data_IF_669326629805
#
_entry.id   IF_669326629805
#
_cell.length_a   1.000
_cell.length_b   1.000
_cell.length_c   1.000
_cell.angle_alpha   90.00
_cell.angle_beta   90.00
_cell.angle_gamma   90.00
#
_symmetry.space_group_name_H-M   'P 1'
#
loop_
_entity.id
_entity.type
_entity.pdbx_description
1 polymer ?
#
# COMPACT_ATOMS: atom_id res chain seq x y z
N UNK A 1 -3.24 16.51 -12.34
CA UNK A 1 -2.31 16.56 -12.09
C UNK A 1 -2.28 15.03 -11.43
N UNK A 2 -0.93 14.41 -11.29
CA UNK A 2 -0.92 12.94 -10.94
C UNK A 2 -1.65 12.94 -9.37
N UNK A 3 -2.50 11.73 -9.04
CA UNK A 3 -2.80 11.57 -8.10
C UNK A 3 -1.49 11.03 -7.12
N UNK A 4 -1.79 11.23 -5.78
CA UNK A 4 -0.88 11.77 -4.76
C UNK A 4 -0.49 10.20 -4.76
N UNK A 5 -1.14 9.27 -4.96
CA UNK A 5 -0.20 7.72 -4.46
C UNK A 5 0.44 7.33 -6.25
N UNK A 6 -0.03 8.01 -7.41
CA UNK A 6 1.13 8.05 -8.33
C UNK A 6 2.07 8.75 -8.26
N UNK A 7 2.41 9.79 -7.61
CA UNK A 7 3.70 10.83 -7.56
C UNK A 7 4.38 9.99 -6.39
N UNK A 8 3.65 9.24 -4.78
CA UNK A 8 4.06 8.63 -3.91
C UNK A 8 5.19 7.12 -4.63
N UNK A 9 4.05 6.64 -6.10
CA UNK A 9 4.79 5.22 -6.77
C UNK A 9 6.09 5.39 -7.10
N UNK A 10 6.34 6.83 -8.05
CA UNK A 10 6.88 6.84 -8.93
C UNK A 10 8.30 7.24 -7.40
N UNK A 11 7.78 7.85 -6.80
CA UNK A 11 9.09 7.96 -5.44
C UNK A 11 9.20 7.06 -5.02
N UNK A 12 8.58 5.79 -4.49
CA UNK A 12 9.02 4.38 -4.20
C UNK A 12 9.80 3.43 -4.95
N UNK A 13 10.01 3.64 -6.35
CA UNK A 13 10.43 3.06 -7.27
C UNK A 13 12.17 3.58 -7.16
N UNK A 14 12.08 4.42 -6.91
CA UNK A 14 13.80 5.32 -6.44
C UNK A 14 14.05 5.40 -4.99
N UNK A 15 13.27 4.76 -4.22
CA UNK A 15 13.94 4.55 -3.04
C UNK A 15 13.94 2.95 -2.69
N UNK A 16 15.87 3.12 -2.02
CA UNK A 16 16.44 1.81 -1.80
C UNK A 16 16.03 0.66 -1.16
N UNK A 17 15.06 1.57 -0.06
CA UNK A 17 14.63 0.47 0.86
C UNK A 17 13.03 -0.20 0.18
N UNK A 18 12.92 0.35 -0.94
CA UNK A 18 11.67 -1.03 -1.36
C UNK A 18 12.33 -1.30 -2.76
N UNK A 19 11.49 -2.70 -2.81
CA UNK A 19 12.02 -3.59 -3.96
C UNK A 19 10.54 -3.66 -4.55
N UNK A 20 10.12 -3.79 -5.67
CA UNK A 20 9.12 -3.50 -6.63
C UNK A 20 9.01 -5.24 -6.48
N UNK A 21 7.87 -5.59 -6.18
CA UNK A 21 7.59 -7.15 -6.24
C UNK A 21 8.10 -8.20 -7.00
N UNK A 22 8.24 -9.14 -7.10
CA UNK A 22 9.48 -9.99 -8.34
C UNK A 22 8.16 -10.40 -9.37
N UNK A 23 6.90 -10.17 -8.94
CA UNK A 23 5.53 -11.02 -10.07
C UNK A 23 5.00 -9.70 -10.14
N UNK A 24 5.14 -9.96 -11.77
CA UNK A 24 4.72 -8.20 -12.53
C UNK A 24 3.12 -8.20 -12.86
N UNK A 25 2.53 -9.03 -11.95
CA UNK A 25 0.97 -8.77 -11.69
C UNK A 25 0.95 -8.13 -10.08
N UNK A 26 2.03 -8.56 -9.74
CA UNK A 26 1.93 -7.56 -8.16
C UNK A 26 3.02 -6.37 -8.09
N UNK A 27 4.26 -6.00 -9.14
CA UNK A 27 4.38 -4.75 -9.61
C UNK A 27 4.05 -3.69 -10.22
N UNK A 28 2.40 -4.50 -11.27
CA UNK A 28 1.24 -3.52 -11.39
C UNK A 28 0.31 -4.24 -12.14
N UNK A 29 -0.84 -4.66 -12.15
CA UNK A 29 -1.57 -3.75 -13.07
C UNK A 29 -1.53 -2.08 -12.83
N UNK A 30 -2.44 -1.79 -14.19
CA UNK A 30 -2.05 -0.18 -14.09
C UNK A 30 -3.05 0.20 -13.10
N UNK A 31 -3.55 -0.23 -11.85
CA UNK A 31 -3.70 -0.33 -10.94
C UNK A 31 -3.76 -0.66 -9.65
N UNK A 32 -2.63 -1.46 -9.70
CA UNK A 32 -2.22 -1.60 -8.42
C UNK A 32 -0.26 -1.76 -8.56
N UNK A 33 0.10 -1.07 -7.48
CA UNK A 33 1.47 -1.38 -7.26
C UNK A 33 2.14 -1.56 -5.96
N UNK A 34 2.89 -3.52 -6.06
CA UNK A 34 2.94 -3.58 -4.60
C UNK A 34 4.72 -3.59 -4.62
N UNK A 35 5.05 -3.19 -3.16
CA UNK A 35 6.57 -2.85 -2.69
C UNK A 35 6.70 -4.39 -1.59
N UNK A 36 7.93 -4.76 -1.49
CA UNK A 36 8.86 -5.25 -0.53
C UNK A 36 9.84 -4.59 0.19
N UNK A 37 9.82 -4.28 1.39
CA UNK A 37 10.51 -3.62 2.35
C UNK A 37 11.50 -4.72 2.34
N UNK A 38 12.89 -4.35 3.14
CA UNK A 38 13.91 -5.06 3.95
C UNK A 38 13.86 -5.98 4.92
N UNK A 39 12.56 -5.99 5.18
CA UNK A 39 12.35 -7.11 6.25
C UNK A 39 11.70 -8.08 5.57
N UNK A 40 11.33 -8.04 4.49
CA UNK A 40 10.06 -9.07 3.05
C UNK A 40 8.63 -8.68 3.76
N UNK A 41 8.44 -7.60 4.53
CA UNK A 41 6.68 -7.21 4.45
C UNK A 41 6.37 -6.57 3.27
N UNK A 42 5.38 -6.17 2.92
CA UNK A 42 4.69 -6.39 1.71
C UNK A 42 3.55 -4.97 2.02
N UNK A 43 3.62 -4.01 1.10
CA UNK A 43 2.64 -3.07 0.94
C UNK A 43 1.90 -2.51 -0.68
N UNK A 44 0.76 -2.28 -1.05
CA UNK A 44 0.38 -2.43 -1.93
C UNK A 44 0.01 -1.23 -1.99
N UNK A 45 -0.02 -0.08 -3.09
CA UNK A 45 -0.47 1.29 -3.24
C UNK A 45 -1.59 1.00 -4.58
N UNK A 46 -3.01 1.70 -4.91
CA UNK A 46 -4.06 1.85 -5.21
C UNK A 46 -3.65 2.88 -6.73
N UNK A 47 -3.37 2.93 -7.55
CA UNK A 47 -3.37 3.26 -9.04
C UNK A 47 -4.37 3.95 -9.65
N UNK A 48 -5.93 3.03 -9.28
CA UNK A 48 -6.90 3.06 -9.76
C UNK A 48 -7.17 4.92 -9.69
N UNK A 49 -7.86 4.94 -10.84
CA UNK A 49 -8.41 6.71 -10.91
C UNK A 49 -10.11 6.55 -10.48
N UNK A 50 -10.63 5.82 -10.07
CA UNK A 50 -11.98 5.68 -10.27
C UNK A 50 -12.30 6.02 -8.55
N UNK A 51 -11.71 5.86 -7.48
CA UNK A 51 -11.72 5.72 -6.03
C UNK A 51 -11.36 6.50 -5.21
N UNK A 52 -10.86 6.28 -3.84
CA UNK A 52 -9.85 6.77 -2.46
C UNK A 52 -8.79 5.49 -2.90
N UNK A 53 -7.81 6.19 -3.30
CA UNK A 53 -6.40 5.74 -3.65
C UNK A 53 -5.97 5.36 -2.59
N UNK A 54 -5.94 3.67 -2.29
CA UNK A 54 -5.57 3.52 -0.51
C UNK A 54 -4.17 3.04 -0.87
N UNK A 55 -3.89 3.02 0.36
CA UNK A 55 -2.55 1.96 0.78
C UNK A 55 -3.11 1.26 1.50
N UNK A 56 -2.21 -0.18 1.31
CA UNK A 56 -2.61 -1.89 1.89
C UNK A 56 -1.43 -2.11 2.18
N UNK A 57 -1.56 -2.49 3.41
CA UNK A 57 -0.66 -3.01 4.43
C UNK A 57 -1.23 -4.00 5.13
N UNK A 58 -0.75 -5.00 5.75
CA UNK A 58 -1.11 -6.15 6.25
C UNK A 58 -1.45 -5.64 7.77
N UNK A 59 -2.69 -6.30 7.80
CA UNK A 59 -3.26 -5.58 9.20
C UNK A 59 -2.21 -5.51 10.48
N UNK A 60 -1.80 -6.85 10.71
CA UNK A 60 -0.70 -7.08 11.87
C UNK A 60 0.19 -6.18 12.16
N UNK A 61 0.37 -5.46 10.81
CA UNK A 61 1.83 -4.64 11.01
C UNK A 61 1.13 -2.84 10.67
N UNK A 62 0.22 -2.42 11.09
CA UNK A 62 -0.94 -1.36 11.44
C UNK A 62 -1.50 -1.38 12.32
N UNK A 63 -0.38 -0.92 14.00
CA UNK A 63 -1.07 -0.72 15.26
C UNK A 63 -1.84 0.39 15.17
N UNK A 64 -2.71 0.61 15.97
CA UNK A 64 -4.00 1.65 16.36
C UNK A 64 -3.29 2.66 16.52
N UNK A 65 -2.26 2.51 16.85
CA UNK A 65 -1.50 4.78 17.07
C UNK A 65 -1.03 4.85 15.79
N UNK A 66 -0.61 4.17 14.62
CA UNK A 66 -0.03 4.36 13.52
C UNK A 66 -1.43 5.33 12.74
N UNK A 67 -0.37 6.70 12.43
CA UNK A 67 -0.64 7.33 11.45
C UNK A 67 -2.05 8.17 11.75
N UNK A 68 -2.77 8.79 13.31
CA UNK A 68 -3.58 8.86 13.93
C UNK A 68 -4.69 9.73 12.96
N UNK A 69 -3.57 11.09 12.05
CA UNK A 69 -3.89 12.08 11.14
C UNK A 69 -4.73 10.74 10.44
N UNK A 70 -4.61 9.78 9.75
CA UNK A 70 -5.08 9.38 8.07
C UNK A 70 -5.77 8.30 8.79
N UNK A 71 -7.23 8.65 7.69
CA UNK A 71 -8.42 7.90 7.73
C UNK A 71 -8.28 6.34 6.95
N UNK A 72 -8.17 5.61 7.94
CA UNK A 72 -8.33 3.99 7.97
C UNK A 72 -9.51 3.05 7.98
N UNK A 73 -9.08 2.34 7.61
CA UNK A 73 -10.42 1.06 7.64
C UNK A 73 -9.60 -0.75 7.45
N UNK A 74 -9.87 -0.93 8.58
CA UNK A 74 -10.18 -2.77 8.36
C UNK A 74 -11.08 -3.73 7.26
N UNK A 75 -10.03 -3.89 6.42
CA UNK A 75 -10.05 -4.89 5.24
C UNK A 75 -10.35 -6.45 5.59
N UNK A 76 -10.92 -7.24 6.10
CA UNK A 76 -11.53 -8.31 6.80
C UNK A 76 -11.27 -9.23 5.48
N UNK A 77 -10.89 -10.60 5.55
CA UNK A 77 -10.17 -11.49 4.70
C UNK A 77 -11.78 -11.90 4.17
N UNK A 78 -12.79 -12.13 4.56
CA UNK A 78 -13.76 -12.58 3.61
C UNK A 78 -14.43 -11.41 3.21
N UNK A 79 -14.36 -10.32 2.78
CA UNK A 79 -14.49 -9.28 1.55
C UNK A 79 -14.63 -9.56 0.57
N UNK A 80 -15.18 -9.40 -0.29
CA UNK A 80 -15.12 -9.65 -1.89
C UNK A 80 -13.80 -8.40 -2.46
N UNK A 81 -12.71 -9.46 -2.87
CA UNK A 81 -11.16 -8.38 -2.53
C UNK A 81 -11.10 -7.59 -4.19
N UNK A 82 -10.45 -6.25 -4.17
CA UNK A 82 -10.20 -6.11 -5.44
C UNK A 82 -9.05 -6.98 -5.93
N UNK A 83 -9.20 -7.53 -7.37
CA UNK A 83 -8.84 -9.00 -7.69
C UNK A 83 -7.42 -8.22 -8.11
N UNK A 84 -7.01 -7.51 -8.35
CA UNK A 84 -5.49 -6.68 -8.99
C UNK A 84 -5.09 -6.86 -7.03
N UNK A 85 -5.09 -7.00 -6.18
CA UNK A 85 -4.58 -7.37 -4.87
C UNK A 85 -4.34 -9.01 -4.77
N UNK A 86 -3.62 -9.53 -5.64
CA UNK A 86 -3.23 -10.90 -5.97
C UNK A 86 -2.05 -11.73 -5.02
N UNK A 87 -1.01 -10.55 -4.75
CA UNK A 87 -0.08 -11.17 -3.87
C UNK A 87 -0.14 -12.31 -2.82
N UNK A 88 0.71 -13.62 -2.71
CA UNK A 88 0.74 -14.06 -1.64
C UNK A 88 0.64 -13.48 -0.25
N UNK A 89 1.20 -12.45 0.08
CA UNK A 89 1.92 -12.12 1.02
C UNK A 89 0.48 -11.04 1.39
N UNK A 90 -0.53 -10.66 0.89
CA UNK A 90 -1.65 -9.88 1.36
C UNK A 90 -2.88 -10.62 0.82
N UNK A 91 -3.10 -11.37 -0.10
CA UNK A 91 -4.15 -12.54 -0.69
C UNK A 91 -5.05 -13.58 0.35
N UNK A 92 -6.07 -13.47 0.63
CA UNK A 92 -6.61 -14.36 2.05
C UNK A 92 -6.46 -13.87 3.09
N UNK A 93 -5.42 -12.61 3.60
CA UNK A 93 -5.02 -12.25 4.94
C UNK A 93 -5.96 -10.80 5.11
N UNK A 94 -6.17 -10.61 6.34
CA UNK A 94 -6.58 -9.24 6.76
C UNK A 94 -5.80 -7.68 6.48
N UNK A 95 -6.50 -7.10 5.69
CA UNK A 95 -5.52 -5.85 5.34
C UNK A 95 -6.13 -4.51 6.57
N UNK A 96 -5.32 -3.78 6.15
CA UNK A 96 -5.32 -1.76 6.82
C UNK A 96 -5.52 -1.72 5.42
N UNK A 97 -6.25 -0.36 5.09
CA UNK A 97 -6.92 0.54 4.05
C UNK A 97 -6.68 1.76 4.72
N UNK A 98 -5.26 2.62 3.97
CA UNK A 98 -5.31 4.03 4.57
C UNK A 98 -5.23 4.91 3.23
N UNK A 99 -6.53 5.69 3.54
CA UNK A 99 -6.24 6.84 2.91
C UNK A 99 -5.64 8.24 2.44
N UNK A 100 -4.46 8.17 2.51
CA UNK A 100 -3.78 9.80 2.89
C UNK A 100 -4.90 10.50 1.77
N UNK A 101 -4.89 12.10 2.46
CA UNK A 101 -5.07 13.18 2.09
C UNK A 101 -4.29 13.76 1.40
N UNK A 102 -3.27 13.95 1.57
CA UNK A 102 -2.15 14.57 1.31
C UNK A 102 -0.70 13.54 0.98
N UNK A 103 0.28 14.24 0.57
CA UNK A 103 1.78 13.75 -0.15
C UNK A 103 2.59 13.09 1.45
N UNK A 104 2.40 14.15 2.40
CA UNK A 104 3.09 14.13 3.48
C UNK A 104 2.40 12.77 4.39
N UNK A 105 1.28 12.96 4.40
CA UNK A 105 0.11 11.72 5.40
C UNK A 105 0.45 10.76 4.36
N UNK A 106 0.80 10.54 3.24
CA UNK A 106 1.50 9.25 2.14
C UNK A 106 2.68 8.64 2.39
N UNK A 107 3.65 9.70 2.78
CA UNK A 107 4.65 9.80 3.06
C UNK A 107 5.23 9.20 4.53
N UNK A 108 4.29 9.71 4.88
CA UNK A 108 5.07 9.14 7.02
C UNK A 108 4.55 7.42 6.57
N UNK A 109 3.49 7.07 6.11
CA UNK A 109 3.09 5.69 6.51
C UNK A 109 4.03 4.76 5.58
N UNK A 110 4.26 5.24 4.10
CA UNK A 110 5.62 4.22 3.61
C UNK A 110 7.30 4.23 4.66
N UNK A 111 7.33 5.39 5.12
CA UNK A 111 8.72 5.78 6.03
C UNK A 111 8.50 4.86 6.77
N UNK A 112 7.02 4.99 7.61
CA UNK A 112 6.93 3.49 8.98
C UNK A 112 7.28 2.28 8.40
N UNK A 113 6.79 2.08 7.40
CA UNK A 113 6.37 0.55 6.57
C UNK A 113 7.95 0.31 6.18
N UNK A 114 8.57 1.24 5.45
CA UNK A 114 10.05 0.94 5.14
C UNK A 114 10.85 0.57 6.51
N UNK A 115 10.58 1.50 7.61
CA UNK A 115 11.36 1.43 9.18
C UNK A 115 11.41 -0.03 9.82
N UNK A 116 9.80 -0.01 10.06
CA UNK A 116 9.41 -0.61 11.84
C UNK A 116 9.52 -2.81 11.30
#
# INVERSE_FOLDING_TARGET
MPNIIESLNASMLRDPRWTPHQDRRAGGTKYISTFVNGRGDVIALDLGSGGKSAIWALARLSPGTLAPAVDRELYPSERPRNHHLNVPELKGKPLMRFYPRNRSEAQQLVDYFAGA
#
